data_IF_468552622061
#
_entry.id   IF_468552622061
#
_cell.length_a   1.000
_cell.length_b   1.000
_cell.length_c   1.000
_cell.angle_alpha   90.00
_cell.angle_beta   90.00
_cell.angle_gamma   90.00
#
_symmetry.space_group_name_H-M   'P 1'
#
loop_
_entity.id
_entity.type
_entity.pdbx_description
1 polymer ?
#
# COMPACT_ATOMS: atom_id res chain seq x y z
N UNK A 1 5.20 0.75 11.75
CA UNK A 1 6.52 0.24 10.87
C UNK A 1 5.36 -0.61 10.18
N UNK A 2 4.52 -1.39 10.77
CA UNK A 2 3.75 -2.71 10.15
C UNK A 2 3.67 -2.49 8.28
N UNK A 3 3.06 -1.72 8.35
CA UNK A 3 2.83 -1.06 6.46
C UNK A 3 4.25 -1.58 5.96
N UNK A 4 5.43 -1.56 6.76
CA UNK A 4 6.61 -1.41 5.56
C UNK A 4 7.53 -2.89 4.92
N UNK A 5 6.54 -3.40 5.80
CA UNK A 5 6.80 -4.69 5.48
C UNK A 5 6.07 -5.13 3.95
N UNK A 6 4.78 -4.40 4.10
CA UNK A 6 3.82 -4.75 2.50
C UNK A 6 4.28 -4.06 1.31
N UNK A 7 5.49 -3.05 1.30
CA UNK A 7 5.78 -3.01 -0.54
C UNK A 7 6.96 -4.14 -0.80
N UNK A 8 8.20 -4.29 0.44
CA UNK A 8 8.92 -5.34 0.27
C UNK A 8 8.35 -7.01 -0.41
N UNK A 9 7.12 -7.21 0.42
CA UNK A 9 6.28 -8.09 -0.09
C UNK A 9 5.81 -8.16 -1.62
N UNK A 10 5.43 -7.36 -1.82
CA UNK A 10 4.37 -6.33 -3.19
C UNK A 10 5.51 -6.62 -4.30
N UNK A 11 6.22 -5.75 -3.88
CA UNK A 11 7.10 -5.87 -5.15
C UNK A 11 8.02 -7.27 -5.62
N UNK A 12 7.96 -7.67 -5.19
CA UNK A 12 8.46 -9.13 -5.37
C UNK A 12 7.79 -10.04 -6.11
N UNK A 13 6.69 -10.27 -5.59
CA UNK A 13 5.30 -11.19 -6.32
C UNK A 13 5.02 -9.84 -7.27
N UNK A 14 4.80 -8.68 -7.83
CA UNK A 14 4.17 -8.04 -8.78
C UNK A 14 5.52 -7.79 -9.61
N UNK A 15 6.52 -7.49 -9.27
CA UNK A 15 7.57 -6.96 -10.41
C UNK A 15 7.94 -5.72 -10.29
N UNK A 16 6.81 -4.96 -9.64
CA UNK A 16 6.67 -3.39 -9.93
C UNK A 16 7.40 -2.71 -8.58
N UNK A 17 7.85 -1.74 -8.88
CA UNK A 17 8.84 -1.31 -7.34
C UNK A 17 7.95 -0.07 -6.89
N UNK A 18 8.22 -0.31 -5.45
CA UNK A 18 7.63 0.30 -4.54
C UNK A 18 8.14 1.97 -3.80
N UNK A 19 7.52 2.70 -3.31
CA UNK A 19 7.92 4.01 -2.59
C UNK A 19 6.95 3.62 -0.72
N UNK A 20 7.57 3.56 -0.47
CA UNK A 20 7.31 3.49 1.12
C UNK A 20 7.61 5.06 1.62
N UNK A 21 7.16 6.29 2.33
CA UNK A 21 7.23 7.00 2.44
C UNK A 21 6.16 7.34 3.55
N UNK A 22 6.65 8.32 4.66
CA UNK A 22 5.96 8.86 5.70
C UNK A 22 6.48 10.33 6.47
N UNK A 23 5.91 11.11 7.16
CA UNK A 23 6.36 12.49 6.74
C UNK A 23 7.39 12.45 7.87
N UNK A 24 8.23 13.84 6.61
CA UNK A 24 9.35 14.15 7.41
C UNK A 24 9.07 14.82 8.82
N UNK A 25 10.27 14.59 9.29
CA UNK A 25 10.33 14.91 11.31
C UNK A 25 8.91 14.34 11.56
N UNK A 26 7.71 15.21 11.24
CA UNK A 26 6.24 14.69 12.11
C UNK A 26 6.63 13.09 12.36
N UNK A 27 6.65 12.38 11.45
CA UNK A 27 6.95 10.96 11.72
C UNK A 27 7.90 10.17 12.04
N UNK A 28 9.00 11.14 11.27
CA UNK A 28 10.48 10.25 10.90
C UNK A 28 11.18 10.82 11.91
N UNK A 29 10.80 11.70 13.12
CA UNK A 29 11.66 12.66 14.28
C UNK A 29 10.80 12.00 15.45
N UNK A 30 9.67 11.28 15.24
CA UNK A 30 9.08 11.55 16.35
C UNK A 30 9.00 10.03 17.11
N UNK A 31 9.15 10.39 18.47
CA UNK A 31 9.32 9.13 19.86
C UNK A 31 8.05 8.68 20.24
N UNK A 32 7.65 8.02 19.94
CA UNK A 32 6.43 6.63 20.17
C UNK A 32 7.12 5.65 20.88
N UNK A 33 6.30 4.99 22.17
CA UNK A 33 6.34 3.69 22.28
C UNK A 33 5.67 3.16 21.12
N UNK A 34 6.08 1.80 20.79
CA UNK A 34 5.20 1.19 19.86
C UNK A 34 5.49 -0.21 19.76
N UNK A 35 4.85 -0.86 19.27
CA UNK A 35 5.08 -2.56 19.36
C UNK A 35 5.87 -3.08 17.87
N UNK A 36 6.77 -3.49 17.68
CA UNK A 36 8.14 -4.23 16.90
C UNK A 36 7.72 -5.47 16.44
N UNK A 37 7.35 -5.59 15.53
CA UNK A 37 7.19 -6.69 14.93
C UNK A 37 8.46 -7.64 14.97
N UNK A 38 8.39 -8.73 15.17
CA UNK A 38 9.25 -9.78 15.24
C UNK A 38 9.34 -10.17 13.04
N UNK A 39 10.82 -10.19 12.97
CA UNK A 39 11.48 -10.72 11.81
C UNK A 39 10.40 -11.71 11.19
N UNK A 40 10.70 -12.66 12.45
CA UNK A 40 10.40 -14.49 12.15
C UNK A 40 8.98 -14.63 11.57
N UNK A 41 7.77 -13.42 12.15
CA UNK A 41 6.82 -13.65 11.94
C UNK A 41 6.23 -13.25 10.49
N UNK A 42 7.45 -12.15 9.86
CA UNK A 42 7.31 -11.88 8.26
C UNK A 42 7.71 -13.02 7.15
N UNK A 43 9.13 -13.50 7.96
CA UNK A 43 9.36 -14.45 6.90
C UNK A 43 8.94 -15.20 6.20
N UNK A 44 8.14 -16.27 6.98
CA UNK A 44 7.56 -16.81 5.84
C UNK A 44 6.66 -16.72 4.57
N UNK A 45 6.42 -15.36 4.44
CA UNK A 45 5.66 -14.33 3.55
C UNK A 45 6.30 -14.34 2.87
N UNK A 46 7.85 -14.22 2.70
CA UNK A 46 8.45 -14.15 1.41
C UNK A 46 9.27 -15.60 0.97
N UNK A 47 7.84 -15.23 -0.50
CA UNK A 47 8.17 -16.59 -0.76
C UNK A 47 9.30 -16.80 -2.06
N UNK A 48 10.16 -17.97 -1.75
CA UNK A 48 11.18 -18.44 -2.50
C UNK A 48 11.19 -18.26 -3.96
N UNK A 49 9.80 -18.78 -4.20
CA UNK A 49 9.32 -18.93 -5.94
C UNK A 49 9.47 -17.47 -6.54
N UNK A 50 9.48 -15.91 -5.93
CA UNK A 50 9.40 -14.99 -6.16
C UNK A 50 10.67 -14.46 -6.49
N UNK A 51 11.47 -14.70 -5.38
CA UNK A 51 13.12 -14.79 -5.13
C UNK A 51 13.78 -15.34 -6.73
N UNK A 52 13.23 -16.31 -7.04
CA UNK A 52 13.87 -17.54 -8.20
C UNK A 52 13.60 -16.33 -9.48
N UNK A 53 12.43 -16.22 -9.38
CA UNK A 53 12.29 -15.52 -10.42
C UNK A 53 12.60 -13.96 -10.71
N UNK A 54 12.63 -13.56 -9.74
CA UNK A 54 13.78 -12.25 -9.83
C UNK A 54 15.30 -12.61 -10.16
N UNK A 55 15.86 -13.67 -9.54
CA UNK A 55 17.33 -14.35 -9.57
C UNK A 55 17.21 -14.96 -11.53
N UNK A 56 16.31 -15.28 -11.58
CA UNK A 56 16.33 -16.25 -13.15
C UNK A 56 15.86 -14.71 -13.94
N UNK A 57 15.88 -13.61 -14.06
CA UNK A 57 15.82 -12.87 -14.43
C UNK A 57 16.88 -11.75 -14.81
N UNK A 58 17.96 -12.37 -13.77
CA UNK A 58 19.42 -11.21 -13.68
C UNK A 58 19.77 -11.35 -15.01
N UNK A 59 20.98 -9.99 -15.09
CA UNK A 59 21.93 -10.16 -16.42
C UNK A 59 22.75 -11.08 -16.38
N UNK A 60 22.76 -11.95 -16.91
CA UNK A 60 23.98 -12.95 -17.00
C UNK A 60 24.47 -13.44 -18.36
N UNK A 61 26.09 -12.96 -18.38
CA UNK A 61 26.56 -14.06 -20.00
C UNK A 61 25.73 -15.60 -20.41
N UNK A 62 25.48 -16.27 -18.88
CA UNK A 62 25.25 -17.32 -19.50
C UNK A 62 23.62 -17.67 -20.44
N UNK A 63 22.71 -17.04 -19.70
CA UNK A 63 21.26 -16.37 -20.44
C UNK A 63 21.71 -15.37 -20.96
N UNK A 64 22.07 -14.89 -21.86
CA UNK A 64 21.79 -13.66 -21.96
C UNK A 64 20.57 -12.75 -22.56
N UNK A 65 20.42 -11.64 -22.46
CA UNK A 65 19.42 -11.45 -22.96
C UNK A 65 19.20 -9.12 -22.93
N UNK A 66 18.65 -8.99 -23.97
CA UNK A 66 19.12 -7.65 -24.36
C UNK A 66 17.62 -6.68 -23.70
N UNK A 67 18.33 -5.17 -22.57
CA UNK A 67 17.31 -4.58 -22.35
C UNK A 67 17.93 -3.42 -22.32
N UNK A 68 16.66 -2.02 -22.32
CA UNK A 68 16.93 -0.82 -22.61
C UNK A 68 17.45 -0.36 -23.76
N UNK A 69 16.53 -0.90 -25.13
CA UNK A 69 16.78 -0.92 -26.78
C UNK A 69 16.24 1.10 -26.72
N UNK A 70 16.91 1.28 -27.82
CA UNK A 70 15.69 3.13 -28.30
C UNK A 70 14.70 1.81 -29.15
N UNK A 71 13.43 2.45 -29.28
CA UNK A 71 12.06 2.17 -30.03
C UNK A 71 11.93 3.47 -30.98
N UNK A 72 11.70 3.26 -31.86
CA UNK A 72 10.74 4.07 -33.09
C UNK A 72 8.89 4.19 -32.50
N UNK A 73 8.60 5.02 -32.64
CA UNK A 73 6.78 5.10 -32.64
C UNK A 73 5.99 3.74 -32.85
N UNK A 74 6.51 3.48 -33.78
CA UNK A 74 5.64 1.65 -34.46
C UNK A 74 5.71 0.67 -33.25
N UNK A 75 6.49 1.06 -32.37
CA UNK A 75 6.11 -0.51 -31.43
C UNK A 75 6.34 0.11 -29.85
N UNK A 76 6.69 1.54 -30.06
CA UNK A 76 7.14 1.98 -28.45
C UNK A 76 5.72 2.34 -27.65
N UNK A 77 4.69 2.40 -27.72
CA UNK A 77 3.65 2.39 -27.39
C UNK A 77 2.98 0.84 -27.08
N UNK A 78 2.70 -0.03 -27.62
CA UNK A 78 2.39 -0.83 -27.55
C UNK A 78 3.59 -1.86 -26.64
N UNK A 79 4.47 -1.78 -26.62
CA UNK A 79 5.60 -2.34 -25.48
C UNK A 79 5.20 -1.34 -24.03
N UNK A 80 4.61 0.06 -24.00
CA UNK A 80 4.25 0.53 -22.70
C UNK A 80 3.18 0.21 -22.37
N UNK A 81 2.34 -0.30 -22.87
CA UNK A 81 0.90 -0.70 -22.36
C UNK A 81 1.16 -2.00 -22.05
N UNK A 82 2.39 -2.79 -22.81
CA UNK A 82 2.10 -4.30 -21.87
C UNK A 82 2.39 -4.50 -20.50
N UNK A 83 3.17 -3.62 -19.85
CA UNK A 83 2.98 -3.42 -18.57
C UNK A 83 1.60 -2.89 -17.70
N UNK A 84 0.98 -2.74 -18.50
CA UNK A 84 -0.47 -2.95 -17.83
C UNK A 84 -1.00 -3.74 -16.68
N UNK A 85 -0.76 -4.99 -17.07
CA UNK A 85 -1.41 -6.14 -16.34
C UNK A 85 -0.38 -6.22 -15.02
N UNK A 86 0.79 -5.56 -14.87
CA UNK A 86 1.45 -6.12 -13.35
C UNK A 86 0.80 -4.86 -12.51
N UNK A 87 0.28 -3.63 -13.06
CA UNK A 87 0.05 -2.50 -12.33
C UNK A 87 -1.57 -3.00 -11.89
N UNK A 88 -2.45 -3.48 -12.98
CA UNK A 88 -3.86 -3.67 -12.84
C UNK A 88 -3.90 -4.87 -11.39
N UNK A 89 -3.03 -5.67 -11.44
CA UNK A 89 -2.65 -6.60 -10.50
C UNK A 89 -2.40 -6.62 -8.69
N UNK A 90 -1.82 -4.88 -8.93
CA UNK A 90 -1.38 -4.25 -7.77
C UNK A 90 -2.21 -4.25 -6.69
N UNK A 91 -3.47 -3.64 -6.46
CA UNK A 91 -4.29 -3.31 -5.54
C UNK A 91 -4.57 -4.34 -4.62
N UNK A 92 -4.89 -5.51 -5.34
CA UNK A 92 -4.99 -7.25 -4.87
C UNK A 92 -4.28 -7.61 -3.83
N UNK A 93 -2.34 -7.19 -4.76
CA UNK A 93 -1.63 -8.21 -3.79
C UNK A 93 -1.27 -7.06 -2.38
N UNK A 94 -1.52 -5.80 -3.02
CA UNK A 94 -1.16 -5.04 -1.31
C UNK A 94 -2.16 -4.83 -0.42
N UNK A 95 -3.89 -5.65 -0.73
CA UNK A 95 -4.55 -5.91 0.31
C UNK A 95 -4.48 -6.93 0.94
N UNK A 96 -4.15 -8.13 -0.10
CA UNK A 96 -3.36 -9.31 0.85
C UNK A 96 -2.03 -9.28 1.76
N UNK A 97 -1.39 -8.33 1.49
CA UNK A 97 -0.81 -8.64 2.47
C UNK A 97 -0.90 -7.19 3.79
N UNK A 98 -1.68 -6.45 2.99
CA UNK A 98 -2.07 -6.00 4.12
C UNK A 98 -2.97 -6.56 5.53
N UNK A 99 -3.65 -7.74 4.60
CA UNK A 99 -4.32 -8.38 5.56
C UNK A 99 -3.54 -9.65 6.77
N UNK A 100 -2.38 -9.59 5.47
CA UNK A 100 -1.19 -10.28 6.36
C UNK A 100 -0.68 -10.23 7.51
N UNK A 101 -0.68 -8.01 7.51
CA UNK A 101 -0.27 -7.98 8.77
C UNK A 101 -1.34 -7.28 9.66
N UNK A 102 -2.41 -7.44 9.22
CA UNK A 102 -3.43 -7.69 10.14
C UNK A 102 -3.43 -8.63 11.15
N UNK A 103 -3.25 -9.86 10.51
CA UNK A 103 -3.29 -11.12 10.96
C UNK A 103 -1.93 -11.25 12.23
N UNK A 104 -1.07 -11.00 11.92
CA UNK A 104 0.21 -10.62 12.78
C UNK A 104 0.06 -10.07 13.90
N UNK A 105 -0.35 -8.58 13.58
CA UNK A 105 -0.14 -7.02 14.38
C UNK A 105 -1.47 -7.41 15.12
N UNK A 106 -2.44 -7.97 15.15
CA UNK A 106 -4.02 -7.86 15.53
C UNK A 106 -4.42 -6.42 15.24
N UNK A 107 -3.65 -5.79 14.27
CA UNK A 107 -4.40 -4.44 13.86
C UNK A 107 -4.71 -4.25 12.14
N UNK A 108 -5.61 -3.65 11.89
CA UNK A 108 -6.56 -3.70 11.32
C UNK A 108 -5.76 -2.71 9.76
N UNK A 109 -5.52 -3.39 8.23
CA UNK A 109 -4.95 -2.60 7.56
C UNK A 109 -5.66 -3.05 6.34
N UNK A 110 -6.09 -1.80 5.46
CA UNK A 110 -6.32 -2.25 4.23
C UNK A 110 -5.73 -0.75 3.06
N UNK A 111 -5.96 -1.02 2.08
CA UNK A 111 -5.52 0.05 0.66
C UNK A 111 -5.79 1.18 1.09
N UNK A 112 -7.36 1.46 2.10
CA UNK A 112 -8.28 2.76 2.30
C UNK A 112 -8.78 2.54 3.65
N UNK A 113 -8.24 2.76 4.89
CA UNK A 113 -9.17 2.24 6.08
C UNK A 113 -10.30 3.66 6.08
N UNK A 114 -11.38 3.37 6.50
CA UNK A 114 -12.55 4.35 7.27
C UNK A 114 -12.12 4.20 8.86
N UNK A 115 -12.05 5.42 9.24
CA UNK A 115 -12.54 5.52 10.59
C UNK A 115 -13.39 6.73 10.82
N UNK A 116 -14.86 6.46 11.69
CA UNK A 116 -15.43 7.60 12.10
C UNK A 116 -16.99 6.94 12.23
N UNK A 117 -17.94 8.25 12.24
CA UNK A 117 -19.46 7.63 12.32
C UNK A 117 -19.88 6.75 11.26
N UNK A 118 -20.78 5.38 11.08
CA UNK A 118 -21.28 4.62 10.44
C UNK A 118 -22.26 5.14 9.61
N UNK A 119 -22.38 6.26 9.67
CA UNK A 119 -23.54 7.27 8.94
C UNK A 119 -22.96 8.55 9.12
N UNK A 120 -21.78 8.80 8.80
CA UNK A 120 -21.27 9.99 8.63
C UNK A 120 -21.74 10.68 7.14
N UNK A 121 -22.02 12.01 7.18
CA UNK A 121 -22.96 12.98 6.18
C UNK A 121 -21.33 13.30 5.84
N UNK A 122 -19.92 14.11 6.53
CA UNK A 122 -18.82 14.81 5.96
C UNK A 122 -17.34 13.89 6.34
N UNK A 123 -17.29 13.75 5.13
CA UNK A 123 -15.50 12.49 5.44
C UNK A 123 -14.71 13.57 4.81
N UNK A 124 -13.66 13.57 5.32
CA UNK A 124 -11.70 13.99 4.84
C UNK A 124 -11.20 12.76 4.20
N UNK A 125 -10.27 12.95 2.84
CA UNK A 125 -9.96 11.57 2.56
C UNK A 125 -8.31 12.47 2.75
N UNK A 126 -7.52 11.56 3.39
CA UNK A 126 -6.62 12.08 3.91
C UNK A 126 -5.17 10.71 3.65
N UNK A 127 -3.95 11.01 3.98
CA UNK A 127 -2.84 10.50 3.79
C UNK A 127 -1.64 10.78 4.79
N UNK A 128 -0.94 10.11 5.49
CA UNK A 128 0.52 10.18 5.92
C UNK A 128 -0.05 10.55 7.95
N UNK A 129 1.09 11.24 8.30
CA UNK A 129 0.61 11.43 9.93
C UNK A 129 -0.71 12.52 10.16
N UNK A 130 -1.18 12.85 9.15
CA UNK A 130 -2.56 14.08 9.36
C UNK A 130 -3.69 13.40 10.26
N UNK A 131 -3.16 11.91 9.40
CA UNK A 131 -4.57 10.98 10.05
C UNK A 131 -5.24 11.05 11.47
N UNK A 132 -4.12 11.20 11.71
CA UNK A 132 -3.81 10.79 13.21
C UNK A 132 -4.43 11.78 14.18
N UNK A 133 -4.42 13.37 14.00
CA UNK A 133 -5.29 13.96 14.41
C UNK A 133 -5.97 14.58 14.39
N UNK A 134 -6.61 14.18 13.02
CA UNK A 134 -8.04 14.05 12.49
C UNK A 134 -8.73 13.06 12.95
N UNK A 135 -8.00 11.80 13.28
CA UNK A 135 -9.01 11.03 14.32
C UNK A 135 -9.40 11.32 15.58
N UNK A 136 -8.59 12.03 16.11
CA UNK A 136 -8.72 12.84 17.74
C UNK A 136 -9.61 13.91 17.36
N UNK A 137 -9.86 14.82 16.15
CA UNK A 137 -10.93 15.64 16.07
C UNK A 137 -12.27 15.23 15.68
N UNK A 138 -12.61 14.00 15.12
CA UNK A 138 -13.08 13.18 14.56
C UNK A 138 -13.79 12.43 15.63
N UNK A 139 -13.44 11.93 16.54
CA UNK A 139 -13.83 11.46 18.22
C UNK A 139 -14.76 12.68 18.74
N UNK A 140 -13.76 14.11 19.11
CA UNK A 140 -14.44 14.96 19.92
C UNK A 140 -15.79 15.44 19.18
N UNK A 141 -15.87 15.25 17.93
CA UNK A 141 -16.65 16.15 16.86
C UNK A 141 -18.11 14.98 17.23
N UNK A 142 -17.69 13.47 16.71
CA UNK A 142 -19.01 12.57 16.69
C UNK A 142 -19.20 12.31 18.57
N UNK A 143 -18.43 13.15 19.66
CA UNK A 143 -19.15 12.86 21.17
C UNK A 143 -20.28 14.11 21.20
N UNK A 144 -20.13 14.84 20.07
CA UNK A 144 -21.27 16.00 20.00
C UNK A 144 -22.40 15.46 19.07
N UNK A 145 -22.37 14.38 18.83
CA UNK A 145 -23.92 14.18 18.12
C UNK A 145 -23.23 14.66 16.15
N UNK A 146 -22.28 14.82 15.97
CA UNK A 146 -21.52 15.28 14.65
C UNK A 146 -21.79 14.62 14.09
N UNK A 147 -21.71 14.16 12.95
CA UNK A 147 -21.44 13.14 11.87
C UNK A 147 -20.42 13.32 10.64
N UNK A 148 -19.29 12.83 11.25
CA UNK A 148 -18.01 12.98 10.33
C UNK A 148 -16.90 11.45 10.70
N UNK A 149 -16.28 11.67 9.47
CA UNK A 149 -15.10 10.47 9.67
C UNK A 149 -14.29 10.54 8.43
N UNK A 150 -13.30 9.99 8.48
CA UNK A 150 -12.50 10.40 7.82
C UNK A 150 -11.64 8.92 6.63
N UNK A 151 -11.58 8.85 5.64
CA UNK A 151 -10.16 7.84 4.83
C UNK A 151 -8.85 7.93 4.60
N UNK A 152 -8.42 6.78 5.51
CA UNK A 152 -6.73 6.95 5.31
C UNK A 152 -6.25 6.23 4.45
N UNK A 153 -5.94 7.14 3.35
CA UNK A 153 -4.63 6.35 2.00
C UNK A 153 -3.76 5.42 2.74
N UNK A 154 -3.88 4.43 2.08
CA UNK A 154 -2.48 3.84 2.34
C UNK A 154 -1.83 3.46 1.02
N UNK A 155 -2.50 3.13 0.20
CA UNK A 155 -1.96 2.98 -1.06
C UNK A 155 -2.66 4.09 -1.90
N UNK A 156 -1.53 5.15 -2.19
CA UNK A 156 -1.82 6.07 -3.53
C UNK A 156 -1.59 5.64 -4.67
N UNK A 157 -0.66 4.78 -5.25
CA UNK A 157 -1.03 4.29 -6.25
C UNK A 157 -0.20 3.05 -6.41
N UNK A 158 -0.82 2.13 -7.98
CA UNK A 158 -1.71 2.80 -8.68
C UNK A 158 -2.87 2.65 -7.28
N UNK A 159 -3.98 3.86 -8.03
CA UNK A 159 -4.98 4.24 -7.14
C UNK A 159 -6.61 3.25 -7.25
N UNK A 160 -6.76 2.37 -6.37
CA UNK A 160 -8.12 2.33 -6.39
C UNK A 160 -9.29 2.85 -6.37
N UNK A 161 -9.99 3.04 -7.38
CA UNK A 161 -11.77 3.52 -7.06
C UNK A 161 -12.28 2.80 -6.81
N UNK A 162 -12.33 1.29 -7.18
CA UNK A 162 -13.48 0.39 -6.79
C UNK A 162 -13.46 0.21 -4.89
N UNK A 163 -11.60 -0.12 -4.55
CA UNK A 163 -11.43 -0.14 -3.46
C UNK A 163 -12.13 1.32 -2.16
N UNK A 164 -11.24 2.37 -3.14
CA UNK A 164 -12.14 3.19 -2.36
C UNK A 164 -13.42 3.55 -1.88
N UNK A 165 -14.04 3.23 -3.05
CA UNK A 165 -15.74 3.11 -2.90
C UNK A 165 -16.02 2.46 -2.24
N UNK A 166 -15.37 0.72 -1.74
CA UNK A 166 -15.82 0.09 -0.67
C UNK A 166 -15.72 0.16 0.46
N UNK A 167 -15.04 1.32 0.50
CA UNK A 167 -14.19 1.75 2.28
C UNK A 167 -15.09 2.75 2.48
N UNK A 168 -15.92 3.45 1.91
CA UNK A 168 -16.64 4.98 1.86
C UNK A 168 -18.22 4.32 2.85
N UNK A 169 -18.90 5.00 3.60
CA UNK A 169 -20.13 4.40 3.95
C UNK A 169 -20.85 4.80 3.16
N UNK A 170 -22.00 4.37 3.29
CA UNK A 170 -23.57 4.50 1.87
C UNK A 170 -24.03 5.37 2.21
N UNK A 171 -24.27 6.60 3.00
CA UNK A 171 -24.78 7.46 3.87
C UNK A 171 -24.17 8.93 2.95
#
# INVERSE_FOLDING_TARGET
MDLSAVPHLATLETKVPFINFFDGFRTSHEYHKIEEMDMEDIRPLVKEEFIEDFRNRALTPERPVTRGTAENPETFFTHREACNTYYDAIPEVVEKYCQEMTKITGREYHLFNYYGAEDAENIIILMGSATEPAREAIDYLNKQGKKVGMVAVHLFRPFSVDFLKKTIPAT
#
